data_IF_258236420703
#
_entry.id   IF_258236420703
#
_cell.length_a   1.000
_cell.length_b   1.000
_cell.length_c   1.000
_cell.angle_alpha   90.00
_cell.angle_beta   90.00
_cell.angle_gamma   90.00
#
_symmetry.space_group_name_H-M   'P 1'
#
loop_
_entity.id
_entity.type
_entity.pdbx_description
1 polymer ?
#
# COMPACT_ATOMS: atom_id res chain seq x y z
N UNK A 1 7.65 -7.44 20.04
CA UNK A 1 8.04 -7.74 18.46
C UNK A 1 8.27 -6.98 18.01
N UNK A 2 9.78 -7.07 17.09
CA UNK A 2 10.07 -5.83 16.59
C UNK A 2 9.38 -5.30 15.30
N UNK A 3 9.55 -3.79 15.32
CA UNK A 3 8.49 -2.92 14.19
C UNK A 3 8.58 -3.21 12.78
N UNK A 4 10.23 -3.17 12.55
CA UNK A 4 10.60 -3.61 11.22
C UNK A 4 10.02 -5.21 10.83
N UNK A 5 9.71 -6.10 11.68
CA UNK A 5 9.47 -7.47 10.65
C UNK A 5 7.74 -7.37 10.31
N UNK A 6 7.05 -6.52 11.22
CA UNK A 6 5.33 -5.92 10.31
C UNK A 6 5.81 -5.39 9.26
N UNK A 7 6.51 -4.63 9.10
CA UNK A 7 6.66 -3.46 7.60
C UNK A 7 6.43 -4.64 6.24
N UNK A 8 5.96 -4.09 5.55
CA UNK A 8 5.22 -4.80 4.55
C UNK A 8 6.60 -5.01 3.66
N UNK A 9 7.36 -6.05 3.15
CA UNK A 9 8.48 -6.13 2.20
C UNK A 9 8.72 -5.37 1.04
N UNK A 10 7.22 -5.16 0.15
CA UNK A 10 6.95 -4.44 -0.82
C UNK A 10 7.11 -2.75 -0.40
N UNK A 11 6.68 -2.35 0.70
CA UNK A 11 7.03 -0.87 0.97
C UNK A 11 8.87 -0.71 1.21
N UNK A 12 9.35 -1.56 1.90
CA UNK A 12 10.25 -1.61 2.08
C UNK A 12 11.23 -1.32 0.71
N UNK A 13 11.29 -2.27 -0.23
CA UNK A 13 11.99 -2.50 -1.34
C UNK A 13 12.14 -1.32 -2.38
N UNK A 14 10.70 -1.06 -2.21
CA UNK A 14 10.38 0.22 -3.11
C UNK A 14 11.01 1.13 -2.81
N UNK A 15 10.30 1.36 -1.30
CA UNK A 15 11.13 2.43 -0.55
C UNK A 15 12.74 2.73 -0.50
N UNK A 16 13.10 1.73 -0.55
CA UNK A 16 14.89 1.56 -0.97
C UNK A 16 15.22 2.09 -2.28
N UNK A 17 14.20 1.48 -3.65
CA UNK A 17 14.53 1.60 -4.80
C UNK A 17 14.25 3.31 -5.14
N UNK A 18 12.99 3.74 -4.57
CA UNK A 18 12.66 5.25 -4.41
C UNK A 18 13.63 6.25 -4.26
N UNK A 19 14.13 5.89 -2.67
CA UNK A 19 15.57 7.04 -1.91
C UNK A 19 16.47 7.34 -3.11
N UNK A 20 16.74 5.80 -4.03
CA UNK A 20 18.14 6.08 -4.94
C UNK A 20 17.52 6.42 -6.47
N UNK A 21 16.38 6.70 -6.89
CA UNK A 21 15.95 7.37 -8.04
C UNK A 21 16.92 9.47 -7.97
N UNK A 22 17.08 9.14 -8.68
CA UNK A 22 17.45 10.79 -9.10
C UNK A 22 16.62 11.92 -8.71
N UNK A 23 15.29 11.49 -9.37
CA UNK A 23 14.21 12.71 -9.32
C UNK A 23 14.04 13.20 -7.88
N UNK A 24 13.88 11.62 -7.28
CA UNK A 24 13.73 11.85 -5.91
C UNK A 24 14.56 12.57 -4.74
N UNK A 25 15.69 11.93 -5.31
CA UNK A 25 17.29 12.95 -4.36
C UNK A 25 17.40 14.03 -4.77
N UNK A 26 16.94 14.63 -5.71
CA UNK A 26 16.92 16.29 -6.05
C UNK A 26 15.48 16.86 -5.54
N UNK A 27 14.68 16.31 -5.36
CA UNK A 27 13.14 16.80 -4.27
C UNK A 27 13.51 16.88 -3.17
N UNK A 28 14.12 15.83 -2.57
CA UNK A 28 14.52 16.06 -0.89
C UNK A 28 15.74 16.98 -0.78
N UNK A 29 16.55 17.04 -1.64
CA UNK A 29 17.57 18.35 -1.84
C UNK A 29 16.79 19.33 -1.38
N UNK A 30 15.64 19.75 -2.48
CA UNK A 30 15.45 20.95 -2.81
C UNK A 30 14.12 21.32 -1.52
N UNK A 31 13.85 20.37 -0.74
CA UNK A 31 12.49 20.78 0.25
C UNK A 31 13.82 20.60 1.61
N UNK A 32 14.73 19.98 1.99
CA UNK A 32 15.52 20.05 2.42
C UNK A 32 16.78 21.36 2.84
N UNK A 33 16.69 22.20 1.76
CA UNK A 33 17.38 23.22 1.32
C UNK A 33 16.21 24.23 2.08
N UNK A 34 14.96 24.16 1.56
CA UNK A 34 14.12 24.91 2.34
C UNK A 34 13.59 25.37 3.18
N UNK A 35 14.02 24.29 4.60
CA UNK A 35 13.65 23.87 5.36
C UNK A 35 15.14 24.53 6.51
N UNK A 36 16.19 24.07 5.75
CA UNK A 36 16.98 25.23 6.78
C UNK A 36 17.08 26.04 6.61
N UNK A 37 16.57 27.14 4.98
CA UNK A 37 16.38 28.47 5.40
C UNK A 37 15.28 28.78 5.94
N UNK A 38 14.71 27.93 6.53
CA UNK A 38 13.65 28.65 7.50
C UNK A 38 13.81 29.05 8.84
N UNK A 39 13.78 30.02 9.60
CA UNK A 39 13.99 31.15 10.43
C UNK A 39 13.20 30.30 11.29
N UNK A 40 12.73 29.94 11.31
CA UNK A 40 11.36 29.72 12.65
C UNK A 40 11.13 28.21 12.83
N UNK A 41 10.70 27.34 13.88
CA UNK A 41 9.68 26.44 13.59
C UNK A 41 8.11 26.84 13.48
N UNK A 42 8.51 25.94 11.94
CA UNK A 42 6.93 26.24 11.36
C UNK A 42 6.28 25.33 11.60
N UNK A 43 6.27 24.45 11.83
CA UNK A 43 5.13 23.20 12.14
C UNK A 43 4.50 23.28 13.69
N UNK A 44 5.36 23.60 14.32
CA UNK A 44 4.51 23.57 16.28
C UNK A 44 4.01 24.94 16.39
N UNK A 45 4.65 26.06 15.87
CA UNK A 45 3.60 27.38 15.47
C UNK A 45 2.29 27.45 15.02
N UNK A 46 2.57 26.41 13.68
CA UNK A 46 1.14 26.65 12.92
C UNK A 46 0.33 25.98 13.46
N UNK A 47 0.62 24.96 13.84
CA UNK A 47 -0.36 23.45 14.37
C UNK A 47 -1.18 24.55 16.39
N UNK A 48 0.13 25.26 16.35
CA UNK A 48 -0.92 26.26 17.91
C UNK A 48 -1.72 27.15 17.55
N UNK A 49 -0.99 27.89 16.38
CA UNK A 49 -2.81 28.55 15.91
C UNK A 49 -3.62 28.49 14.55
N UNK A 50 -3.42 27.18 14.73
CA UNK A 50 -4.57 26.71 13.49
C UNK A 50 -5.45 25.34 14.52
N UNK A 51 -4.90 25.10 15.30
CA UNK A 51 -5.54 23.57 16.13
C UNK A 51 -5.58 24.19 17.77
N UNK A 52 -6.19 23.53 18.41
CA UNK A 52 -6.23 22.84 19.79
C UNK A 52 -5.37 21.79 20.17
N UNK A 53 -4.15 22.30 21.04
CA UNK A 53 -3.48 21.31 21.72
C UNK A 53 -3.89 20.47 22.64
N UNK A 54 -4.05 19.13 22.65
CA UNK A 54 -4.62 18.67 24.02
C UNK A 54 -3.40 18.03 24.77
N UNK A 55 -3.78 18.22 25.99
CA UNK A 55 -2.66 18.07 26.98
C UNK A 55 -3.09 17.02 27.51
N UNK A 56 -2.03 16.71 28.92
CA UNK A 56 -2.70 14.83 29.20
C UNK A 56 -4.10 15.36 30.09
N UNK A 57 -4.00 16.85 31.03
CA UNK A 57 -4.81 17.42 31.60
C UNK A 57 -6.38 17.01 31.13
N UNK A 58 -6.69 17.66 29.75
CA UNK A 58 -7.60 17.74 28.63
C UNK A 58 -8.11 16.51 28.25
N UNK A 59 -7.13 15.36 28.19
CA UNK A 59 -7.44 14.32 26.96
C UNK A 59 -6.72 13.21 27.84
N UNK A 60 -6.87 12.39 28.73
CA UNK A 60 -6.15 11.73 29.77
C UNK A 60 -6.17 10.50 28.97
N UNK A 61 -7.29 10.00 28.10
CA UNK A 61 -7.48 8.81 27.31
C UNK A 61 -6.59 8.76 26.14
N UNK A 62 -6.90 10.01 25.38
CA UNK A 62 -5.65 9.82 24.18
C UNK A 62 -4.45 10.09 23.99
N UNK A 63 -3.94 10.59 25.36
CA UNK A 63 -2.56 10.19 25.61
C UNK A 63 -2.52 8.94 26.33
N UNK A 64 -3.16 8.20 27.18
CA UNK A 64 -2.76 6.89 27.69
C UNK A 64 -2.87 5.86 26.47
N UNK A 65 -4.00 6.08 24.85
CA UNK A 65 -3.97 5.34 23.87
C UNK A 65 -2.08 5.95 23.06
N UNK A 66 -1.56 7.35 23.48
CA UNK A 66 -0.41 7.35 22.40
C UNK A 66 0.71 6.89 23.14
N UNK A 67 0.81 6.62 24.72
CA UNK A 67 1.74 5.78 25.26
C UNK A 67 2.04 4.60 25.17
N UNK A 68 0.33 3.72 25.14
CA UNK A 68 0.20 2.15 24.52
C UNK A 68 1.05 2.10 23.05
N UNK A 69 0.67 2.86 22.12
CA UNK A 69 1.08 3.02 20.52
C UNK A 69 3.03 2.93 20.97
N UNK A 70 3.39 4.22 21.40
CA UNK A 70 4.73 4.30 21.30
C UNK A 70 5.36 3.59 22.13
N UNK A 71 5.09 2.66 23.16
CA UNK A 71 5.65 1.51 24.21
C UNK A 71 5.66 0.60 22.94
N UNK A 72 4.60 0.02 22.67
CA UNK A 72 4.74 -0.70 21.37
C UNK A 72 5.33 -1.04 19.93
N UNK A 73 5.65 0.14 19.58
CA UNK A 73 6.01 0.59 18.52
C UNK A 73 7.58 0.55 18.77
N UNK A 74 7.89 0.39 20.51
CA UNK A 74 9.60 0.96 20.12
C UNK A 74 10.00 2.88 20.49
N UNK A 75 9.35 3.79 19.93
CA UNK A 75 9.27 4.70 20.34
C UNK A 75 9.58 5.79 21.47
N UNK A 76 10.62 6.46 21.15
CA UNK A 76 10.78 6.91 22.90
C UNK A 76 10.63 8.67 22.49
N UNK A 77 10.54 9.07 21.28
CA UNK A 77 9.74 10.52 20.55
C UNK A 77 8.71 11.01 21.72
N UNK A 78 8.84 11.83 21.96
CA UNK A 78 7.93 12.34 22.87
C UNK A 78 6.46 13.19 22.03
N UNK A 79 5.22 12.74 21.84
CA UNK A 79 4.18 13.20 21.87
C UNK A 79 3.70 14.41 21.67
N UNK A 80 3.43 15.22 21.07
CA UNK A 80 2.18 16.29 21.54
C UNK A 80 1.14 16.42 20.21
N UNK A 81 -0.40 16.59 21.20
CA UNK A 81 -1.19 15.65 20.15
C UNK A 81 -2.54 17.03 20.18
N UNK A 82 -2.99 17.09 18.79
CA UNK A 82 -3.66 18.29 18.39
C UNK A 82 -5.20 18.08 17.94
N UNK A 83 -5.96 19.10 17.81
CA UNK A 83 -7.09 18.91 17.39
C UNK A 83 -7.81 20.27 16.34
N UNK A 84 -8.02 19.85 15.32
CA UNK A 84 -8.95 21.10 14.67
C UNK A 84 -10.24 20.65 14.42
N UNK A 85 -10.92 21.95 14.21
CA UNK A 85 -12.14 21.41 13.65
C UNK A 85 -12.64 21.62 12.33
N UNK A 86 -13.06 20.11 12.09
CA UNK A 86 -12.95 19.44 10.68
C UNK A 86 -13.86 18.55 10.52
N UNK A 87 -15.18 18.56 9.46
CA UNK A 87 -16.22 17.84 9.69
C UNK A 87 -16.06 16.35 8.80
N UNK A 88 -14.71 16.37 7.96
CA UNK A 88 -14.27 15.04 7.88
C UNK A 88 -13.30 14.44 8.40
N UNK A 89 -13.51 13.22 8.71
CA UNK A 89 -12.41 11.94 9.47
C UNK A 89 -11.06 12.42 8.69
N UNK A 90 -10.22 12.57 9.75
CA UNK A 90 -8.77 13.02 9.08
C UNK A 90 -7.82 12.88 10.60
N UNK A 91 -6.47 11.89 10.33
CA UNK A 91 -5.48 12.42 11.18
C UNK A 91 -4.28 12.26 10.40
N UNK A 92 -3.20 12.78 11.12
CA UNK A 92 -1.51 13.38 10.09
C UNK A 92 -0.86 13.33 11.56
N UNK A 93 0.55 12.92 10.85
CA UNK A 93 1.65 12.65 11.90
C UNK A 93 2.29 13.40 10.84
N UNK A 94 3.24 14.29 11.87
CA UNK A 94 3.91 15.91 11.20
C UNK A 94 5.67 15.02 10.90
N UNK A 95 6.80 15.63 10.37
CA UNK A 95 7.85 15.27 10.64
C UNK A 95 8.07 15.90 12.01
N UNK A 96 8.98 15.01 12.76
CA UNK A 96 9.57 15.68 13.99
C UNK A 96 10.11 17.29 13.67
N UNK A 97 10.00 18.13 14.60
CA UNK A 97 10.25 19.72 14.88
C UNK A 97 11.11 19.73 16.68
N UNK A 98 11.94 20.52 16.65
CA UNK A 98 12.72 20.30 18.21
C UNK A 98 12.57 18.52 19.04
N UNK A 99 13.09 17.73 18.50
CA UNK A 99 13.02 16.56 19.38
C UNK A 99 11.25 16.37 19.53
N UNK A 100 10.50 16.58 18.79
CA UNK A 100 8.88 15.91 19.58
C UNK A 100 8.24 16.14 17.77
N UNK A 101 7.11 14.53 17.95
CA UNK A 101 6.32 14.25 17.20
C UNK A 101 4.65 14.72 17.68
N UNK A 102 4.31 15.43 16.12
CA UNK A 102 3.37 15.79 16.30
C UNK A 102 2.23 14.99 15.59
N UNK A 103 0.94 14.98 16.17
CA UNK A 103 -0.32 14.44 15.16
C UNK A 103 -1.56 14.80 15.64
N UNK A 104 -2.13 15.09 14.53
CA UNK A 104 -3.64 16.06 14.46
C UNK A 104 -4.40 15.46 14.31
N UNK A 105 -5.28 15.28 15.04
CA UNK A 105 -7.36 14.91 14.42
C UNK A 105 -8.19 15.54 14.13
N UNK A 106 -8.83 15.29 12.79
CA UNK A 106 -10.06 16.11 12.88
C UNK A 106 -11.06 16.03 13.87
N UNK A 107 -12.01 17.15 14.62
CA UNK A 107 -12.71 16.74 15.49
C UNK A 107 -13.89 15.79 15.25
N UNK A 108 -14.12 15.36 13.96
CA UNK A 108 -15.04 14.60 13.92
C UNK A 108 -14.83 13.23 14.21
N UNK A 109 -13.68 13.27 13.64
CA UNK A 109 -12.61 11.67 13.69
C UNK A 109 -13.13 11.42 15.31
N UNK A 110 -12.32 12.13 16.52
CA UNK A 110 -12.38 11.97 17.67
C UNK A 110 -13.67 11.44 18.38
N UNK A 111 -14.87 12.66 18.06
CA UNK A 111 -16.08 12.09 18.37
C UNK A 111 -16.62 10.82 17.54
N UNK A 112 -16.32 10.50 16.76
CA UNK A 112 -17.00 9.15 15.91
C UNK A 112 -16.79 7.83 16.15
N UNK A 113 -15.32 8.00 16.65
CA UNK A 113 -14.31 7.04 16.87
C UNK A 113 -14.39 5.81 18.29
N UNK A 114 -14.52 5.07 18.31
CA UNK A 114 -14.77 4.57 19.77
C UNK A 114 -12.75 3.94 19.98
N UNK A 115 -12.43 3.89 21.35
CA UNK A 115 -11.19 3.75 21.56
C UNK A 115 -10.40 3.05 20.90
N UNK A 116 -10.57 1.92 20.27
CA UNK A 116 -9.72 1.07 19.52
C UNK A 116 -9.95 0.98 18.25
N UNK A 117 -10.91 1.70 17.78
CA UNK A 117 -10.52 2.51 16.31
C UNK A 117 -9.59 3.57 16.60
N UNK A 118 -9.72 4.77 17.17
CA UNK A 118 -9.03 5.44 17.55
C UNK A 118 -7.33 5.26 18.05
N UNK A 119 -7.00 3.97 18.33
CA UNK A 119 -6.08 2.99 18.55
C UNK A 119 -5.11 2.47 17.07
N UNK A 120 -6.40 2.35 16.43
CA UNK A 120 -5.73 1.86 14.98
C UNK A 120 -5.02 2.80 14.59
N UNK A 121 -6.27 4.10 14.12
CA UNK A 121 -5.54 5.58 13.25
C UNK A 121 -4.63 5.88 14.39
N UNK A 122 -4.17 6.25 15.58
CA UNK A 122 -2.75 6.59 15.94
C UNK A 122 -1.94 5.38 15.88
N UNK A 123 -1.97 4.35 16.30
CA UNK A 123 -0.67 3.52 15.16
C UNK A 123 -0.49 3.40 13.98
N UNK A 124 -1.43 3.91 13.40
CA UNK A 124 -1.22 4.27 11.73
C UNK A 124 -0.29 5.43 11.22
N UNK A 125 -0.94 6.41 11.97
CA UNK A 125 -0.05 7.76 11.65
C UNK A 125 1.40 7.24 12.38
N UNK A 126 1.78 6.92 13.48
CA UNK A 126 2.58 6.41 14.19
C UNK A 126 3.82 5.62 13.30
N UNK A 127 2.90 4.72 12.66
CA UNK A 127 3.68 3.58 11.44
C UNK A 127 4.21 4.37 10.30
N UNK A 128 3.59 5.82 9.84
CA UNK A 128 4.25 6.45 8.77
C UNK A 128 5.55 7.10 9.37
N UNK A 129 5.76 7.71 10.79
CA UNK A 129 6.81 8.18 11.02
C UNK A 129 7.84 6.85 11.56
N UNK A 130 7.49 5.67 12.07
CA UNK A 130 8.16 4.59 12.01
C UNK A 130 9.35 3.93 11.12
N UNK A 131 8.32 4.31 9.56
CA UNK A 131 9.23 3.62 8.43
C UNK A 131 9.41 4.77 7.72
N UNK A 132 9.54 6.16 7.86
CA UNK A 132 10.08 7.24 7.74
C UNK A 132 9.24 7.77 6.33
N UNK A 133 7.96 7.25 5.87
CA UNK A 133 7.38 7.43 4.54
C UNK A 133 7.18 8.47 4.42
N UNK A 134 7.43 9.72 5.21
CA UNK A 134 7.88 11.10 4.77
C UNK A 134 9.24 11.34 3.91
N UNK A 135 10.19 10.83 3.87
CA UNK A 135 11.29 10.92 3.35
C UNK A 135 10.97 11.25 1.59
N UNK A 136 10.26 10.41 1.27
CA UNK A 136 9.42 10.02 -0.23
C UNK A 136 8.63 11.26 -0.35
N UNK A 137 8.78 12.76 -0.76
CA UNK A 137 7.98 13.97 -0.88
C UNK A 137 7.17 13.80 -1.77
N UNK A 138 6.22 12.57 -2.07
CA UNK A 138 5.82 12.10 -3.32
C UNK A 138 4.64 13.23 -3.55
N UNK A 139 3.64 13.90 -2.61
CA UNK A 139 3.46 14.62 -3.22
C UNK A 139 3.55 16.37 -4.16
N UNK A 140 4.81 16.39 -3.33
CA UNK A 140 6.00 17.40 -3.89
C UNK A 140 6.36 16.99 -5.54
N UNK A 141 6.51 15.80 -5.35
CA UNK A 141 7.26 15.14 -6.64
C UNK A 141 6.12 15.49 -7.99
N UNK A 142 5.34 14.81 -7.65
CA UNK A 142 3.89 14.50 -8.39
C UNK A 142 3.16 16.15 -8.95
N UNK A 143 2.90 16.76 -7.45
CA UNK A 143 2.71 18.43 -8.39
C UNK A 143 3.45 19.51 -8.26
N UNK A 144 4.58 18.66 -8.81
CA UNK A 144 6.24 19.78 -8.62
C UNK A 144 5.50 20.33 -10.62
N UNK A 145 6.83 21.62 -10.84
CA UNK A 145 6.53 22.39 -12.28
C UNK A 145 7.69 21.54 -13.24
N UNK A 146 7.70 20.26 -12.58
CA UNK A 146 8.35 19.27 -14.05
C UNK A 146 7.42 17.96 -13.20
N UNK A 147 6.71 17.36 -14.26
CA UNK A 147 6.42 16.18 -13.90
C UNK A 147 7.47 14.83 -13.88
N UNK A 148 7.41 13.88 -13.32
CA UNK A 148 7.64 12.84 -12.95
C UNK A 148 7.71 12.25 -14.21
N UNK A 149 9.08 11.18 -14.38
CA UNK A 149 8.66 9.93 -15.93
C UNK A 149 7.62 9.04 -15.38
N UNK A 150 6.78 8.75 -16.44
CA UNK A 150 5.69 8.15 -16.11
C UNK A 150 5.76 6.76 -15.30
N UNK A 151 6.73 5.74 -15.31
CA UNK A 151 7.57 4.59 -14.99
C UNK A 151 7.87 5.04 -13.41
N UNK A 152 8.23 6.45 -13.17
CA UNK A 152 8.59 7.10 -11.60
C UNK A 152 7.34 7.37 -10.88
N UNK A 153 6.30 7.97 -11.79
CA UNK A 153 4.92 8.11 -11.06
C UNK A 153 4.30 6.87 -10.79
N UNK A 154 3.88 6.15 -11.58
CA UNK A 154 3.56 4.26 -11.28
C UNK A 154 4.20 3.90 -10.30
N UNK A 155 5.67 3.50 -9.75
CA UNK A 155 6.41 3.51 -8.90
C UNK A 155 6.25 3.90 -7.66
N UNK A 156 5.77 5.07 -7.44
CA UNK A 156 5.24 5.93 -6.33
C UNK A 156 4.22 6.22 -5.97
N UNK A 157 3.09 5.46 -6.62
CA UNK A 157 1.80 5.68 -6.88
C UNK A 157 1.46 3.80 -5.89
N UNK A 158 2.26 2.91 -6.46
CA UNK A 158 2.47 2.00 -6.13
C UNK A 158 2.91 1.69 -4.32
N UNK A 159 4.48 2.22 -4.26
CA UNK A 159 5.23 2.57 -3.11
C UNK A 159 4.09 3.14 -2.06
N UNK A 160 2.96 3.88 -2.41
CA UNK A 160 2.41 4.62 -1.47
C UNK A 160 1.36 3.69 -0.95
N UNK A 161 0.78 3.00 -1.73
CA UNK A 161 -0.45 2.20 -1.61
C UNK A 161 0.49 1.04 -0.31
N UNK A 162 1.68 0.66 -1.08
CA UNK A 162 2.44 -0.13 -0.21
C UNK A 162 2.81 0.02 1.56
N UNK A 163 3.48 1.61 1.30
CA UNK A 163 3.04 2.50 2.82
C UNK A 163 1.76 2.35 3.32
N UNK A 164 0.99 2.02 3.06
CA UNK A 164 -0.28 2.37 3.75
C UNK A 164 -0.63 1.01 4.65
N UNK A 165 -0.06 -0.11 3.60
CA UNK A 165 -0.30 -1.64 4.16
C UNK A 165 0.32 -1.52 5.50
N UNK A 166 1.63 -1.22 5.10
CA UNK A 166 2.91 -1.05 6.56
C UNK A 166 1.99 -0.33 7.80
N UNK A 167 1.81 1.01 7.48
CA UNK A 167 0.99 1.54 8.48
C UNK A 167 -0.01 0.82 8.97
N UNK A 168 -0.96 0.33 8.21
CA UNK A 168 -2.06 -0.65 8.65
C UNK A 168 -1.85 -1.01 9.94
N UNK A 169 -0.72 -2.60 9.40
CA UNK A 169 0.00 -3.41 10.37
C UNK A 169 0.21 -2.58 11.23
N UNK A 170 0.93 -1.87 11.34
CA UNK A 170 1.53 -1.18 13.07
C UNK A 170 0.16 -0.29 13.61
N UNK A 171 -0.59 0.14 12.99
CA UNK A 171 -2.08 0.55 13.76
C UNK A 171 -3.01 -1.16 14.60
N UNK A 172 -3.26 -1.92 13.19
CA UNK A 172 -3.39 -3.12 13.80
C UNK A 172 -2.93 -4.00 14.83
N UNK A 173 -1.51 -3.68 15.20
CA UNK A 173 -0.43 -3.84 16.11
C UNK A 173 -1.11 -3.68 17.43
N UNK A 174 -1.00 -2.00 17.42
CA UNK A 174 -1.24 -1.30 18.36
C UNK A 174 -2.84 -1.48 18.76
N UNK A 175 -3.79 -1.86 17.61
CA UNK A 175 -5.41 -2.14 18.27
C UNK A 175 -5.51 -3.63 18.83
N UNK A 176 -4.90 -4.33 18.51
CA UNK A 176 -4.91 -5.86 18.37
C UNK A 176 -6.93 -6.68 18.24
N UNK A 177 -7.40 -5.83 17.88
CA UNK A 177 -8.93 -6.29 17.02
C UNK A 177 -9.20 -5.85 15.89
N UNK A 178 -9.22 -7.02 15.08
CA UNK A 178 -9.62 -6.71 13.69
C UNK A 178 -10.62 -5.67 13.46
N UNK A 179 -11.89 -6.21 14.43
CA UNK A 179 -13.29 -6.17 14.42
C UNK A 179 -13.72 -4.54 14.32
N UNK A 180 -12.76 -4.08 15.30
CA UNK A 180 -12.82 -2.47 15.41
C UNK A 180 -12.03 -1.68 14.30
N UNK A 181 -10.73 -2.28 13.94
CA UNK A 181 -9.60 -1.64 12.72
C UNK A 181 -10.51 -1.51 11.31
N UNK A 182 -11.44 -2.99 11.21
CA UNK A 182 -12.33 -2.86 9.99
C UNK A 182 -13.49 -1.89 9.82
N UNK A 183 -14.30 -1.41 11.11
CA UNK A 183 -14.70 -0.69 11.24
C UNK A 183 -14.89 0.57 11.47
N UNK A 184 -13.10 1.06 11.28
CA UNK A 184 -12.61 2.16 11.52
C UNK A 184 -12.67 2.44 10.23
N UNK A 185 -12.08 1.54 8.90
CA UNK A 185 -11.86 1.36 7.72
C UNK A 185 -13.15 1.79 7.04
N UNK A 186 -14.02 1.38 7.42
CA UNK A 186 -15.62 1.26 7.35
C UNK A 186 -16.14 2.70 7.17
N UNK A 187 -16.04 3.30 8.56
CA UNK A 187 -16.16 4.87 8.97
C UNK A 187 -15.65 5.87 7.79
N UNK A 188 -14.31 5.61 7.90
CA UNK A 188 -13.68 6.28 6.89
C UNK A 188 -13.84 6.45 5.49
N UNK A 189 -14.67 5.12 4.83
CA UNK A 189 -14.70 4.82 3.44
C UNK A 189 -16.09 5.76 3.58
N UNK A 190 -17.13 5.42 4.29
CA UNK A 190 -18.61 5.64 4.40
C UNK A 190 -19.18 7.00 4.81
N UNK A 191 -18.26 7.39 6.56
CA UNK A 191 -18.84 8.42 6.67
C UNK A 191 -20.09 8.13 8.05
N UNK A 192 -20.10 6.50 7.65
CA UNK A 192 -21.58 6.35 8.71
C UNK A 192 -21.09 5.73 10.07
N UNK A 193 -21.09 6.32 10.77
CA UNK A 193 -21.14 5.87 12.48
C UNK A 193 -22.16 5.27 13.41
N UNK A 194 -23.06 5.62 13.46
CA UNK A 194 -24.12 4.93 13.76
C UNK A 194 -24.75 4.11 13.52
N UNK A 195 -25.07 3.19 14.19
CA UNK A 195 -25.88 1.56 14.07
C UNK A 195 -27.05 1.56 13.81
N UNK A 196 -27.74 2.98 13.53
CA UNK A 196 -29.09 2.97 13.48
C UNK A 196 -28.99 2.90 12.10
N UNK A 197 -28.30 3.10 11.06
CA UNK A 197 -27.74 3.34 10.15
C UNK A 197 -27.50 1.93 9.02
N UNK A 198 -26.32 1.07 9.57
CA UNK A 198 -25.69 0.46 9.00
C UNK A 198 -25.52 -0.09 10.36
N UNK A 199 -26.21 -1.32 10.82
CA UNK A 199 -24.70 -2.51 11.43
C UNK A 199 -23.72 -3.05 10.98
N UNK A 200 -22.57 -2.32 11.45
CA UNK A 200 -21.13 -3.02 10.56
C UNK A 200 -21.14 -4.64 11.05
N UNK A 201 -20.63 -5.26 9.69
CA UNK A 201 -20.33 -6.81 9.71
C UNK A 201 -19.11 -6.88 9.21
N UNK A 202 -17.78 -7.67 9.70
CA UNK A 202 -16.80 -7.63 9.34
C UNK A 202 -17.01 -8.82 7.96
N UNK A 203 -17.97 -10.06 7.92
CA UNK A 203 -17.74 -10.89 7.24
C UNK A 203 -18.70 -10.41 5.97
N UNK A 204 -19.58 -9.10 5.94
CA UNK A 204 -20.58 -9.06 4.93
C UNK A 204 -19.04 -7.98 4.01
N UNK A 205 -18.51 -6.95 5.06
CA UNK A 205 -17.51 -6.20 4.13
C UNK A 205 -16.76 -6.73 3.60
N UNK A 206 -16.07 -8.02 4.26
CA UNK A 206 -15.12 -9.15 3.52
C UNK A 206 -15.38 -9.61 1.88
N UNK A 207 -16.72 -9.99 2.17
CA UNK A 207 -17.34 -10.61 1.41
C UNK A 207 -17.42 -9.96 0.16
N UNK A 208 -17.91 -8.80 0.11
CA UNK A 208 -17.87 -7.74 -0.71
C UNK A 208 -16.52 -7.49 -1.36
N UNK A 209 -15.25 -7.73 -1.00
CA UNK A 209 -14.04 -7.82 -1.47
C UNK A 209 -13.88 -9.13 -2.25
N UNK A 210 -14.21 -10.25 -1.83
CA UNK A 210 -14.55 -11.71 -2.39
C UNK A 210 -15.14 -11.46 -3.74
N UNK A 211 -16.23 -10.78 -3.67
CA UNK A 211 -16.99 -10.26 -4.57
C UNK A 211 -16.19 -9.65 -5.93
N UNK A 212 -15.55 -8.67 -5.48
CA UNK A 212 -14.72 -7.83 -6.41
C UNK A 212 -13.45 -8.62 -6.69
N UNK A 213 -12.78 -9.29 -5.79
CA UNK A 213 -11.42 -10.36 -6.24
C UNK A 213 -12.40 -11.26 -7.27
N UNK A 214 -13.25 -11.71 -7.37
CA UNK A 214 -14.13 -12.70 -8.66
C UNK A 214 -14.26 -12.22 -9.74
N UNK A 215 -14.27 -11.04 -10.09
CA UNK A 215 -14.50 -10.69 -11.31
C UNK A 215 -12.72 -10.17 -12.36
N UNK A 216 -11.70 -9.96 -10.75
CA UNK A 216 -10.99 -9.74 -11.84
C UNK A 216 -9.98 -11.01 -11.77
N UNK A 217 -10.13 -12.11 -11.96
CA UNK A 217 -9.38 -13.70 -11.39
C UNK A 217 -8.30 -13.98 -13.00
N UNK A 218 -8.88 -12.97 -13.59
CA UNK A 218 -8.18 -13.11 -15.33
C UNK A 218 -7.08 -12.97 -15.06
N UNK A 219 -5.86 -13.74 -15.29
CA UNK A 219 -4.39 -13.24 -15.64
C UNK A 219 -4.29 -12.14 -16.65
N UNK A 220 -3.33 -10.83 -15.78
CA UNK A 220 -3.03 -9.61 -16.64
C UNK A 220 -4.11 -8.86 -16.58
N UNK A 221 -5.53 -9.13 -16.23
CA UNK A 221 -6.73 -7.76 -16.21
C UNK A 221 -5.94 -6.95 -15.00
N UNK A 222 -6.68 -5.61 -14.80
CA UNK A 222 -5.91 -4.88 -13.62
C UNK A 222 -6.87 -3.68 -13.75
N UNK A 223 -6.80 -2.83 -12.36
CA UNK A 223 -7.66 -1.67 -12.39
C UNK A 223 -7.40 -0.52 -13.98
N UNK A 224 -9.33 -0.10 -13.96
CA UNK A 224 -9.23 1.20 -14.53
C UNK A 224 -8.14 2.14 -14.13
N UNK A 225 -7.75 2.89 -15.50
CA UNK A 225 -6.22 3.86 -15.23
C UNK A 225 -6.26 4.74 -14.26
N UNK A 226 -7.48 5.24 -14.05
CA UNK A 226 -8.00 6.35 -12.58
C UNK A 226 -7.53 5.43 -11.42
N UNK A 227 -7.59 4.46 -11.05
CA UNK A 227 -7.14 3.88 -9.81
C UNK A 227 -5.30 3.65 -9.39
N UNK A 228 -4.96 3.44 -10.53
CA UNK A 228 -3.32 3.39 -10.79
C UNK A 228 -2.66 4.65 -9.89
N UNK A 229 -3.62 5.66 -10.00
CA UNK A 229 -3.17 7.08 -9.12
C UNK A 229 -3.71 7.45 -8.05
N UNK A 230 -4.01 6.57 -7.49
CA UNK A 230 -4.65 6.62 -6.12
C UNK A 230 -3.45 6.29 -5.27
N UNK A 231 -2.97 7.30 -3.81
CA UNK A 231 -2.00 7.12 -3.10
C UNK A 231 -2.67 6.06 -2.09
N UNK A 232 -4.02 5.71 -1.65
CA UNK A 232 -4.02 4.71 -0.87
C UNK A 232 -5.10 4.19 -1.88
N UNK A 233 -4.81 2.81 -1.25
CA UNK A 233 -5.43 1.02 -1.65
C UNK A 233 -7.26 1.72 -1.15
N UNK A 234 -7.91 0.98 -2.07
CA UNK A 234 -9.57 0.94 -1.56
C UNK A 234 -9.81 0.09 -0.09
N UNK A 235 -10.56 0.77 0.64
CA UNK A 235 -10.33 0.46 2.14
C UNK A 235 -10.53 -0.96 2.21
N UNK A 236 -11.45 -1.86 1.24
CA UNK A 236 -11.92 -3.01 1.23
C UNK A 236 -10.61 -4.03 1.38
N UNK A 237 -9.54 -3.47 0.45
CA UNK A 237 -8.45 -4.06 -0.01
C UNK A 237 -7.81 -4.15 1.05
N UNK A 238 -7.84 -3.20 1.73
CA UNK A 238 -7.11 -3.06 2.91
C UNK A 238 -7.37 -3.76 4.16
N UNK A 239 -8.68 -3.87 4.38
CA UNK A 239 -9.11 -4.93 5.58
C UNK A 239 -9.00 -6.39 5.19
N UNK A 240 -9.23 -6.45 3.62
CA UNK A 240 -8.49 -7.92 3.32
C UNK A 240 -6.91 -8.10 3.41
N UNK A 241 -6.15 -7.16 3.25
CA UNK A 241 -4.67 -6.98 3.76
C UNK A 241 -4.65 -7.28 5.20
N UNK A 242 -4.97 -6.60 6.15
CA UNK A 242 -5.41 -6.50 7.45
C UNK A 242 -5.37 -8.26 7.96
N UNK A 243 -6.50 -8.98 7.32
CA UNK A 243 -7.18 -9.67 7.82
C UNK A 243 -6.06 -10.79 7.67
N UNK A 244 -5.16 -11.15 6.57
CA UNK A 244 -3.76 -12.02 6.52
C UNK A 244 -3.06 -11.52 7.35
N UNK A 245 -2.96 -10.18 7.52
CA UNK A 245 -1.65 -9.91 8.95
C UNK A 245 -2.07 -10.39 10.05
N UNK A 246 -3.72 -9.98 10.43
CA UNK A 246 -3.69 -10.66 11.68
C UNK A 246 -3.82 -12.26 11.93
N UNK A 247 -3.86 -12.43 10.57
CA UNK A 247 -4.09 -14.37 10.57
C UNK A 247 -2.51 -15.13 10.44
N UNK A 248 -1.66 -14.28 10.44
CA UNK A 248 -0.27 -14.86 10.13
C UNK A 248 0.82 -14.56 11.51
N UNK A 249 1.76 -15.45 11.45
CA UNK A 249 2.20 -15.84 12.35
C UNK A 249 3.30 -14.35 13.51
N UNK A 250 3.45 -13.29 12.55
CA UNK A 250 3.43 -12.07 13.26
C UNK A 250 2.06 -11.71 13.92
N UNK A 251 1.24 -11.84 13.97
CA UNK A 251 -0.18 -11.76 14.97
C UNK A 251 -0.43 -12.77 15.87
N UNK A 252 0.09 -13.79 15.40
CA UNK A 252 -0.53 -15.39 16.28
C UNK A 252 -0.05 -16.79 15.61
N UNK A 253 0.65 -16.91 16.90
CA UNK A 253 1.04 -18.26 17.00
C UNK A 253 0.85 -19.46 16.08
N UNK A 254 1.40 -20.07 15.39
CA UNK A 254 0.64 -20.73 14.75
C UNK A 254 0.02 -20.31 13.36
N UNK A 255 0.27 -19.38 13.07
CA UNK A 255 -0.71 -18.34 11.84
C UNK A 255 0.57 -18.35 10.31
N UNK A 256 -0.36 -17.75 9.04
CA UNK A 256 0.88 -18.24 8.20
C UNK A 256 2.23 -17.34 7.98
N UNK A 257 3.24 -18.14 7.91
CA UNK A 257 4.49 -17.49 7.58
C UNK A 257 4.31 -16.19 6.62
N UNK A 258 5.62 -15.73 7.02
CA UNK A 258 5.86 -14.06 6.26
C UNK A 258 5.82 -14.20 4.94
N UNK A 259 6.15 -15.12 4.40
CA UNK A 259 6.31 -15.38 2.81
C UNK A 259 4.89 -15.28 2.38
N UNK A 260 4.61 -16.11 2.89
CA UNK A 260 2.79 -16.68 2.32
C UNK A 260 1.87 -14.85 2.52
N UNK A 261 1.90 -14.55 3.94
CA UNK A 261 1.34 -13.27 4.26
C UNK A 261 1.59 -12.21 3.04
N UNK A 262 3.05 -12.23 2.36
CA UNK A 262 3.57 -11.39 1.77
C UNK A 262 2.90 -11.37 0.08
N UNK A 263 2.86 -12.74 -0.21
CA UNK A 263 2.34 -12.95 -1.40
C UNK A 263 0.95 -12.82 -1.34
N UNK A 264 0.11 -13.28 -0.84
CA UNK A 264 -1.02 -12.46 -0.03
C UNK A 264 -1.50 -11.29 -0.62
N UNK A 265 -1.06 -10.14 0.68
CA UNK A 265 -1.19 -8.92 0.34
C UNK A 265 -0.88 -8.49 -1.28
N UNK A 266 0.34 -8.84 -1.71
CA UNK A 266 0.63 -8.94 -3.48
C UNK A 266 -0.51 -9.09 -4.02
N UNK A 267 -1.43 -10.18 -3.96
CA UNK A 267 -2.37 -10.45 -4.71
C UNK A 267 -3.38 -9.59 -4.70
N UNK A 268 -3.88 -9.19 -3.20
CA UNK A 268 -4.73 -8.34 -2.99
C UNK A 268 -4.08 -7.00 -3.73
N UNK A 269 -2.94 -6.47 -3.65
CA UNK A 269 -2.88 -5.09 -4.24
C UNK A 269 -2.82 -5.15 -5.32
N UNK A 270 -2.33 -6.29 -6.12
CA UNK A 270 -2.17 -6.41 -7.77
C UNK A 270 -3.38 -6.13 -8.60
N UNK A 271 -4.94 -5.85 -7.69
CA UNK A 271 -5.93 -5.53 -8.11
C UNK A 271 -5.86 -4.14 -8.80
N UNK A 272 -5.05 -3.16 -7.54
CA UNK A 272 -4.35 -1.79 -8.43
C UNK A 272 -3.72 -1.59 -9.47
N UNK A 273 -2.94 -2.41 -10.34
CA UNK A 273 -2.12 -2.37 -11.15
C UNK A 273 -2.63 -2.16 -12.39
N UNK A 274 -1.78 -1.28 -13.51
CA UNK A 274 -2.03 -1.80 -14.86
C UNK A 274 -2.33 -3.32 -15.17
N UNK A 275 -3.21 -3.28 -16.49
CA UNK A 275 -3.41 -4.39 -17.27
C UNK A 275 -2.34 -4.34 -18.55
N UNK A 276 -1.60 -5.27 -18.21
CA UNK A 276 -0.90 -5.33 -19.19
C UNK A 276 -0.72 -6.28 -20.45
N UNK A 277 -2.29 -6.77 -20.61
CA UNK A 277 -2.31 -8.03 -21.55
C UNK A 277 -3.17 -7.31 -22.67
N UNK A 278 -3.75 -6.25 -22.46
CA UNK A 278 -4.22 -5.04 -23.66
C UNK A 278 -3.69 -3.61 -23.93
N UNK A 279 -2.90 -3.66 -22.94
CA UNK A 279 -1.95 -2.43 -22.74
C UNK A 279 -1.01 -2.48 -24.04
N UNK A 280 -0.82 -1.33 -24.48
CA UNK A 280 -0.26 -0.48 -26.07
C UNK A 280 1.12 -0.60 -25.80
N UNK A 281 1.66 0.14 -24.66
CA UNK A 281 3.04 0.38 -24.22
C UNK A 281 4.30 -0.60 -24.33
N UNK A 282 5.67 0.17 -24.42
CA UNK A 282 6.40 -1.34 -24.45
C UNK A 282 6.61 -1.87 -23.58
N UNK A 283 6.55 -1.62 -22.35
CA UNK A 283 5.98 -1.72 -20.50
C UNK A 283 5.39 -2.84 -21.01
N UNK A 284 3.86 -2.80 -21.45
CA UNK A 284 3.19 -3.82 -21.32
C UNK A 284 3.09 -5.01 -22.14
N UNK A 285 3.54 -4.67 -23.67
CA UNK A 285 4.14 -5.70 -24.73
C UNK A 285 5.25 -6.71 -24.03
N UNK A 286 6.25 -5.96 -23.04
CA UNK A 286 7.05 -6.92 -22.81
C UNK A 286 6.78 -7.61 -21.78
N UNK A 287 6.18 -6.83 -20.41
CA UNK A 287 5.41 -7.89 -19.62
C UNK A 287 4.46 -8.87 -20.59
N UNK A 288 3.37 -8.84 -21.13
CA UNK A 288 3.02 -9.95 -21.70
C UNK A 288 3.81 -10.96 -22.78
N UNK A 289 4.83 -10.27 -23.32
CA UNK A 289 5.52 -11.36 -23.94
C UNK A 289 6.53 -12.38 -23.39
N UNK A 290 6.78 -11.53 -21.97
CA UNK A 290 7.36 -12.48 -21.05
C UNK A 290 6.66 -13.47 -20.53
N UNK A 291 5.20 -13.17 -19.78
CA UNK A 291 4.44 -13.75 -18.99
C UNK A 291 3.93 -15.55 -20.60
N UNK A 292 3.47 -14.88 -21.38
CA UNK A 292 3.21 -15.99 -21.78
C UNK A 292 4.37 -16.70 -22.46
N UNK A 293 5.56 -16.53 -22.43
CA UNK A 293 6.85 -16.92 -22.31
C UNK A 293 7.28 -18.50 -21.05
N UNK A 294 7.18 -17.64 -20.49
CA UNK A 294 7.08 -18.27 -18.75
C UNK A 294 5.60 -19.04 -18.55
N UNK A 295 4.49 -19.07 -18.77
CA UNK A 295 3.30 -19.63 -19.05
C UNK A 295 3.60 -20.70 -19.72
N UNK A 296 3.82 -20.78 -20.87
CA UNK A 296 4.34 -22.15 -22.01
C UNK A 296 5.52 -22.73 -21.47
N UNK A 297 6.52 -22.20 -20.97
CA UNK A 297 7.57 -22.44 -20.36
C UNK A 297 7.45 -23.54 -19.49
N UNK A 298 6.54 -23.05 -18.62
CA UNK A 298 5.93 -24.00 -16.72
C UNK A 298 4.50 -24.86 -17.59
N UNK A 299 3.98 -24.34 -18.14
CA UNK A 299 2.88 -25.67 -18.66
C UNK A 299 3.77 -26.61 -19.61
N UNK A 300 4.75 -26.36 -20.09
CA UNK A 300 5.74 -27.79 -20.72
C UNK A 300 6.68 -28.23 -19.84
N UNK A 301 6.47 -28.03 -18.71
CA UNK A 301 7.44 -28.83 -17.52
C UNK A 301 7.37 -30.30 -18.03
N UNK A 302 5.95 -30.49 -17.57
CA UNK A 302 5.46 -32.13 -17.01
C UNK A 302 4.97 -33.13 -18.03
N UNK A 303 4.18 -32.94 -18.86
CA UNK A 303 3.93 -34.21 -19.91
C UNK A 303 3.58 -33.29 -21.43
N UNK A 304 4.28 -31.86 -21.16
CA UNK A 304 4.17 -31.18 -22.37
C UNK A 304 2.64 -30.35 -21.90
N UNK A 305 2.10 -29.60 -23.05
CA UNK A 305 0.88 -28.76 -22.89
C UNK A 305 -0.85 -29.39 -23.10
N UNK A 306 -1.49 -29.72 -22.07
CA UNK A 306 -2.61 -30.37 -22.07
C UNK A 306 -3.69 -29.17 -23.50
N UNK A 307 -4.71 -29.99 -23.96
CA UNK A 307 -5.86 -29.46 -24.42
C UNK A 307 -6.46 -28.11 -23.65
N UNK A 308 -6.37 -28.17 -22.27
CA UNK A 308 -6.72 -27.60 -21.68
C UNK A 308 -6.39 -26.37 -21.13
N UNK A 309 -4.83 -26.42 -21.12
CA UNK A 309 -4.04 -25.25 -21.56
C UNK A 309 -4.00 -24.73 -22.30
N UNK A 310 -4.01 -25.32 -23.85
CA UNK A 310 -3.79 -24.96 -25.13
C UNK A 310 -5.11 -23.89 -25.13
N UNK A 311 -6.20 -24.65 -24.68
CA UNK A 311 -7.62 -23.51 -25.02
C UNK A 311 -7.44 -22.21 -23.74
N UNK A 312 -6.93 -22.56 -22.61
CA UNK A 312 -6.53 -21.58 -22.13
C UNK A 312 -5.78 -20.14 -22.09
N UNK A 313 -4.80 -21.29 -22.37
CA UNK A 313 -3.31 -20.27 -23.58
C UNK A 313 -3.98 -19.42 -24.21
N UNK A 314 -5.18 -20.17 -25.81
CA UNK A 314 -5.69 -19.09 -27.01
C UNK A 314 -6.43 -18.04 -26.76
N UNK A 315 -6.41 -17.96 -25.22
CA UNK A 315 -7.44 -16.99 -25.04
C UNK A 315 -6.61 -15.92 -24.64
N UNK A 316 -5.58 -15.68 -24.43
CA UNK A 316 -4.46 -14.74 -24.03
C UNK A 316 -3.41 -14.34 -24.93
N UNK A 317 -3.47 -14.82 -26.61
CA UNK A 317 -2.89 -14.89 -28.32
C UNK A 317 -4.16 -13.46 -28.64
N UNK A 318 -3.23 -12.83 -29.37
CA UNK A 318 -3.30 -11.57 -29.92
C UNK A 318 -4.27 -12.70 -31.31
N UNK A 319 -5.70 -11.84 -32.15
CA UNK A 319 -6.17 -12.92 -32.75
C UNK A 319 -5.27 -12.77 -34.21
N UNK A 320 -4.96 -14.48 -34.53
CA UNK A 320 -4.08 -14.81 -35.64
C UNK A 320 -2.48 -15.70 -34.95
N UNK A 321 -2.56 -15.70 -33.56
CA UNK A 321 -1.52 -16.39 -33.27
C UNK A 321 -1.99 -17.61 -33.05
N UNK A 322 -1.58 -19.10 -33.38
CA UNK A 322 -1.82 -20.58 -32.96
C UNK A 322 -0.92 -20.49 -31.67
N UNK A 323 -1.39 -21.10 -31.06
CA UNK A 323 -0.47 -21.98 -29.74
C UNK A 323 0.54 -23.02 -30.41
N UNK A 324 0.08 -23.75 -31.56
CA UNK A 324 0.90 -24.68 -32.39
C UNK A 324 2.03 -24.27 -32.96
N UNK A 325 1.86 -22.49 -33.02
CA UNK A 325 3.28 -22.21 -33.64
C UNK A 325 4.12 -21.87 -32.87
N UNK A 326 4.20 -21.65 -31.07
CA UNK A 326 4.44 -21.85 -30.34
C UNK A 326 5.62 -22.40 -29.90
N UNK A 327 6.89 -22.91 -30.14
CA UNK A 327 8.21 -23.63 -29.69
C UNK A 327 8.37 -23.05 -28.66
N UNK A 328 8.40 -23.92 -27.50
CA UNK A 328 8.22 -24.15 -26.13
C UNK A 328 10.07 -24.34 -25.33
N UNK A 329 10.88 -25.01 -26.56
CA UNK A 329 12.48 -25.31 -26.19
C UNK A 329 12.67 -23.54 -27.35
N UNK A 330 12.11 -23.18 -28.35
CA UNK A 330 12.41 -21.81 -28.57
C UNK A 330 11.99 -20.82 -27.49
N UNK A 331 10.75 -20.66 -26.74
CA UNK A 331 10.80 -19.96 -25.35
C UNK A 331 11.70 -20.00 -24.59
N UNK A 332 11.63 -20.76 -24.27
CA UNK A 332 12.82 -21.39 -23.15
C UNK A 332 14.00 -20.75 -23.79
N UNK A 333 14.58 -20.78 -24.79
CA UNK A 333 15.92 -19.79 -24.75
C UNK A 333 15.87 -18.96 -24.78
N UNK A 334 14.69 -18.25 -25.31
CA UNK A 334 14.53 -16.56 -25.32
C UNK A 334 13.67 -15.77 -24.04
N UNK A 335 13.64 -16.52 -22.85
CA UNK A 335 13.70 -16.18 -21.74
C UNK A 335 14.32 -15.21 -21.13
N UNK A 336 15.32 -15.15 -21.22
CA UNK A 336 16.30 -14.25 -20.51
C UNK A 336 16.49 -12.64 -20.88
N UNK A 337 16.18 -13.20 -23.01
CA UNK A 337 16.00 -11.99 -23.69
C UNK A 337 14.43 -11.18 -22.60
N UNK A 338 13.63 -12.17 -22.91
CA UNK A 338 12.01 -11.41 -22.48
C UNK A 338 12.19 -10.51 -20.70
N UNK A 339 12.65 -11.68 -19.95
CA UNK A 339 13.41 -10.76 -18.66
C UNK A 339 14.36 -9.62 -18.87
N UNK A 340 14.83 -9.45 -19.37
CA UNK A 340 15.82 -8.27 -20.08
C UNK A 340 15.00 -7.01 -20.41
N UNK A 341 14.35 -7.28 -21.38
CA UNK A 341 12.99 -6.74 -22.00
C UNK A 341 12.49 -5.72 -20.92
N UNK A 342 11.58 -6.41 -20.06
CA UNK A 342 10.78 -6.31 -19.07
C UNK A 342 11.55 -5.61 -17.54
N UNK A 343 12.82 -6.11 -17.74
CA UNK A 343 13.38 -5.36 -16.91
C UNK A 343 13.64 -3.51 -17.33
N UNK A 344 13.84 -3.46 -18.62
CA UNK A 344 14.24 -2.59 -19.31
C UNK A 344 13.12 -1.32 -19.34
N UNK A 345 11.63 -2.06 -19.38
CA UNK A 345 10.62 -1.42 -19.86
C UNK A 345 9.75 -1.10 -18.48
N UNK A 346 9.57 -2.16 -17.74
CA UNK A 346 8.47 -2.28 -17.36
C UNK A 346 9.05 -2.14 -15.45
N UNK A 347 8.48 -1.10 -14.77
CA UNK A 347 8.90 -0.91 -13.29
C UNK A 347 8.78 -2.15 -12.75
N UNK A 348 9.35 -2.12 -11.32
CA UNK A 348 9.33 -2.77 -10.16
C UNK A 348 8.07 -3.71 -10.17
N UNK A 349 6.69 -2.75 -9.78
CA UNK A 349 5.98 -3.16 -9.98
C UNK A 349 5.10 -3.98 -10.53
N UNK A 350 5.36 -3.60 -12.23
CA UNK A 350 5.12 -4.45 -13.47
C UNK A 350 5.50 -6.00 -13.27
N UNK A 351 6.40 -5.96 -13.30
CA UNK A 351 7.64 -7.31 -13.19
C UNK A 351 7.09 -7.76 -11.98
N UNK A 352 6.57 -7.27 -10.67
CA UNK A 352 6.09 -8.61 -9.98
C UNK A 352 4.54 -8.97 -10.06
N UNK A 353 3.61 -7.93 -11.16
CA UNK A 353 2.43 -8.68 -11.81
C UNK A 353 2.74 -9.68 -12.22
N UNK A 354 3.70 -9.70 -13.36
CA UNK A 354 3.77 -10.97 -14.26
C UNK A 354 4.23 -12.02 -13.26
N UNK A 355 5.02 -11.94 -12.73
CA UNK A 355 5.39 -13.30 -11.75
C UNK A 355 4.16 -13.57 -10.78
N UNK A 356 3.58 -13.01 -10.48
CA UNK A 356 1.99 -13.16 -9.55
C UNK A 356 1.46 -14.02 -10.77
N UNK A 357 1.15 -13.58 -11.83
CA UNK A 357 -0.14 -14.19 -12.96
C UNK A 357 0.63 -15.57 -13.27
N UNK A 358 2.25 -15.96 -12.99
CA UNK A 358 2.62 -17.24 -13.43
C UNK A 358 2.59 -18.40 -12.49
N UNK A 359 2.15 -18.25 -11.46
CA UNK A 359 2.46 -18.80 -9.97
C UNK A 359 1.07 -18.88 -9.67
#
# INVERSE_FOLDING_TARGET
MNTAAIRCTNDLKMYQALLDNTDVKRMRERIQRKEEKRKSPGIRRHLLATSVRLSRSMSAGLHNMADRCTERLGLCTPLELYVYAGPRFNAACFKPEEGRLFIMFSSSLLEAFADQELLFVMGHELGHHVYQHHDIPIGYILRGQRLPPPGLALDLFTWSRYAEISADRTGAYCAEDLQSVARALFKLASGITGDRVVRFSLDEFLRQVDDMLAFDEQPGQGAPMQDWFLTHPFNPLRVKALKHFTESDLMHSGGIGKTELEDRVQQVMGLMEPDYMEGKTDASRAMRNLFLAGAIAVADVYEGISEQEREVLKSFLEKGYAVENLDSRRLRKILPKRIAEAKQWASLTQRMQVVRDLC
#
